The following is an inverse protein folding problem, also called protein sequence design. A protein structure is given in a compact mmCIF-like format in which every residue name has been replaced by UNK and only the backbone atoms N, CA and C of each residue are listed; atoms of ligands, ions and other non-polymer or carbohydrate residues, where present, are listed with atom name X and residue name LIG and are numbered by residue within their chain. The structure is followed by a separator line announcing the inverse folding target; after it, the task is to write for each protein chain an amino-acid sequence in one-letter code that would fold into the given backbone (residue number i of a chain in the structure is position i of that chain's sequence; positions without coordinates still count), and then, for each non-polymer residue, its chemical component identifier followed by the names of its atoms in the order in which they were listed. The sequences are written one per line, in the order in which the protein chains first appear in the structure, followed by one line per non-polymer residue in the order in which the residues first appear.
data_IF_743821209527
#
_entry.id   IF_743821209527
#
_cell.length_a   1.000
_cell.length_b   1.000
_cell.length_c   1.000
_cell.angle_alpha   90.00
_cell.angle_beta   90.00
_cell.angle_gamma   90.00
#
_symmetry.space_group_name_H-M   'P 1'
#
loop_
_entity.id
_entity.type
_entity.pdbx_description
1 polymer ?
#
# COMPACT_ATOMS: atom_id res chain seq x y z
N UNK A 1 -32.59 -43.43 2.97
CA UNK A 1 -33.80 -43.13 2.49
C UNK A 1 -33.41 -41.96 2.76
N UNK A 2 -33.56 -40.70 1.14
CA UNK A 2 -33.61 -39.79 1.39
C UNK A 2 -35.02 -38.72 1.53
N UNK A 3 -35.07 -38.01 2.62
CA UNK A 3 -36.15 -37.30 2.67
C UNK A 3 -35.80 -35.34 2.60
N UNK A 4 -35.97 -34.65 1.61
CA UNK A 4 -35.97 -33.57 1.76
C UNK A 4 -37.70 -32.88 1.60
N UNK A 5 -37.96 -32.17 2.41
CA UNK A 5 -38.94 -31.49 2.05
C UNK A 5 -39.10 -30.16 2.06
N UNK A 6 -39.25 -29.52 0.64
CA UNK A 6 -39.17 -27.77 0.86
C UNK A 6 -40.33 -27.20 1.35
N UNK A 7 -40.32 -26.42 1.37
CA UNK A 7 -41.63 -24.86 1.59
C UNK A 7 -43.40 -25.12 1.80
N UNK A 8 -43.31 -24.31 2.82
CA UNK A 8 -44.72 -23.77 2.99
C UNK A 8 -44.75 -23.11 4.13
N UNK A 9 -44.72 -21.36 4.56
CA UNK A 9 -45.64 -20.89 3.79
C UNK A 9 -46.05 -19.64 5.20
N UNK A 10 -45.73 -18.30 5.85
CA UNK A 10 -46.26 -17.58 6.58
C UNK A 10 -45.57 -16.17 6.26
N UNK A 11 -46.16 -15.14 6.61
CA UNK A 11 -47.63 -14.87 6.70
C UNK A 11 -47.49 -13.57 6.69
N UNK A 12 -48.75 -12.36 6.41
CA UNK A 12 -48.44 -11.12 5.82
C UNK A 12 -48.25 -9.74 7.04
N UNK A 13 -48.09 -8.48 5.93
CA UNK A 13 -48.09 -7.71 6.63
C UNK A 13 -46.61 -7.08 7.10
N UNK A 14 -46.31 -5.82 6.94
CA UNK A 14 -47.26 -4.69 6.72
C UNK A 14 -46.38 -3.22 6.68
N UNK A 15 -46.18 -2.51 5.72
CA UNK A 15 -45.72 -1.20 5.67
C UNK A 15 -44.44 -0.26 5.99
N UNK A 16 -43.73 -0.07 4.97
CA UNK A 16 -43.27 1.04 4.93
C UNK A 16 -42.91 2.36 3.47
N UNK A 17 -43.71 3.38 3.38
CA UNK A 17 -43.58 4.31 2.12
C UNK A 17 -42.59 4.57 1.66
N UNK A 18 -42.84 4.76 0.33
CA UNK A 18 -42.27 4.88 -0.52
C UNK A 18 -42.24 6.40 -0.49
N UNK A 19 -41.03 7.37 -0.88
CA UNK A 19 -40.72 8.88 -0.98
C UNK A 19 -40.30 9.81 0.53
N UNK A 20 -39.44 10.21 0.52
CA UNK A 20 -38.85 11.54 1.12
C UNK A 20 -38.17 12.45 -0.17
N UNK A 21 -39.19 13.15 -0.37
CA UNK A 21 -38.80 14.48 -1.28
C UNK A 21 -38.32 15.17 -0.82
N UNK A 22 -36.68 15.44 -1.11
CA UNK A 22 -35.70 16.58 -0.75
C UNK A 22 -36.09 18.07 -1.79
N UNK A 23 -36.90 18.89 -1.79
CA UNK A 23 -37.18 19.94 -2.63
C UNK A 23 -35.95 20.97 -2.50
N UNK A 24 -35.84 21.47 -3.47
CA UNK A 24 -34.49 22.22 -3.92
C UNK A 24 -34.04 23.70 -3.08
N UNK A 25 -33.14 24.29 -3.25
CA UNK A 25 -32.50 25.29 -2.46
C UNK A 25 -31.32 25.96 -2.54
N UNK A 26 -30.97 26.51 -3.39
CA UNK A 26 -29.93 27.53 -3.80
C UNK A 26 -28.29 27.17 -3.94
N UNK A 27 -28.32 27.10 -4.75
CA UNK A 27 -27.06 26.93 -5.80
C UNK A 27 -26.71 28.34 -5.73
N UNK A 28 -25.76 28.84 -5.10
CA UNK A 28 -24.98 30.00 -4.73
C UNK A 28 -23.79 29.98 -5.07
N UNK A 29 -23.12 30.13 -6.43
CA UNK A 29 -21.74 29.98 -6.83
C UNK A 29 -21.61 31.70 -6.67
N UNK A 30 -19.48 31.34 -6.68
CA UNK A 30 -18.93 32.37 -6.83
C UNK A 30 -18.36 33.43 -5.71
N UNK A 31 -17.31 33.08 -5.18
CA UNK A 31 -16.39 34.23 -4.54
C UNK A 31 -16.09 34.77 -3.74
N UNK A 32 -15.05 35.09 -2.73
CA UNK A 32 -13.85 35.02 -3.01
C UNK A 32 -12.50 34.70 -1.98
N UNK A 33 -11.47 34.29 -1.97
CA UNK A 33 -10.20 34.48 -1.51
C UNK A 33 -9.24 34.05 -2.07
N UNK A 34 -8.14 34.08 -3.09
CA UNK A 34 -7.20 35.67 -3.37
C UNK A 34 -6.19 35.07 -2.60
N UNK A 35 -4.83 34.48 -2.68
CA UNK A 35 -3.81 34.40 -2.38
C UNK A 35 -3.61 33.26 -2.21
N UNK A 36 -2.37 32.61 -2.72
CA UNK A 36 -1.16 33.19 -3.05
C UNK A 36 -0.10 32.69 -4.20
N UNK A 37 -0.51 32.91 -5.73
CA UNK A 37 0.44 32.10 -6.93
C UNK A 37 1.78 33.13 -6.71
N UNK A 38 2.86 32.62 -6.06
CA UNK A 38 3.85 33.27 -6.57
C UNK A 38 4.32 32.79 -8.18
N UNK A 39 4.75 33.55 -9.23
CA UNK A 39 5.11 33.61 -9.94
C UNK A 39 7.25 33.98 -9.56
N UNK A 40 7.55 32.81 -9.83
CA UNK A 40 9.11 33.02 -9.68
C UNK A 40 9.74 33.53 -10.47
N UNK A 41 10.59 34.77 -10.07
CA UNK A 41 11.00 35.59 -11.29
C UNK A 41 12.18 34.71 -11.83
N UNK A 42 13.20 34.80 -12.80
CA UNK A 42 14.53 34.54 -13.76
C UNK A 42 15.47 34.64 -12.89
N UNK A 43 16.41 33.51 -12.87
CA UNK A 43 17.52 33.79 -12.18
C UNK A 43 18.11 35.00 -13.40
N UNK A 44 19.06 35.65 -12.13
CA UNK A 44 19.38 37.05 -13.23
C UNK A 44 20.98 36.02 -12.12
N UNK A 45 21.77 35.45 -13.60
CA UNK A 45 23.12 35.05 -13.13
C UNK A 45 24.17 36.32 -13.22
N UNK A 46 24.66 36.63 -11.81
CA UNK A 46 25.74 37.65 -12.29
C UNK A 46 26.37 37.09 -10.61
N UNK A 47 27.56 36.71 -10.95
CA UNK A 47 28.97 36.28 -10.33
C UNK A 47 29.66 37.43 -10.40
N UNK A 48 30.30 38.09 -9.15
CA UNK A 48 31.79 37.40 -9.41
C UNK A 48 32.77 37.29 -7.94
N UNK A 49 33.29 36.36 -8.18
CA UNK A 49 34.22 36.24 -6.81
C UNK A 49 34.28 36.64 -5.36
N UNK A 50 33.96 36.15 -4.55
CA UNK A 50 35.30 35.72 -3.29
C UNK A 50 35.14 34.22 -3.07
N UNK A 51 36.96 34.10 -2.58
CA UNK A 51 37.12 32.56 -2.53
C UNK A 51 37.03 32.66 -0.72
N UNK A 52 35.93 32.75 -0.33
CA UNK A 52 35.43 32.31 1.18
C UNK A 52 35.78 30.85 1.41
N UNK A 53 36.73 30.33 2.26
CA UNK A 53 37.57 29.36 2.65
C UNK A 53 36.36 28.60 3.06
N UNK A 54 36.27 26.85 2.03
CA UNK A 54 35.63 25.19 2.61
C UNK A 54 35.95 24.94 3.97
N UNK A 55 35.85 25.55 4.95
CA UNK A 55 35.63 25.38 6.44
C UNK A 55 34.31 25.76 6.85
N UNK A 56 33.38 25.16 6.43
CA UNK A 56 31.90 24.54 6.93
C UNK A 56 32.22 22.80 6.68
N UNK A 57 32.27 22.72 7.93
CA UNK A 57 32.15 21.04 8.01
C UNK A 57 31.47 20.64 7.27
N UNK A 58 32.21 19.18 5.96
CA UNK A 58 30.90 18.34 5.71
C UNK A 58 30.25 17.77 6.93
N UNK A 59 29.64 17.86 7.60
CA UNK A 59 29.37 17.08 8.52
C UNK A 59 28.66 16.16 7.81
N UNK A 60 29.12 14.95 8.45
CA UNK A 60 28.98 13.52 8.78
C UNK A 60 27.25 13.03 7.68
N UNK A 61 26.76 13.19 6.62
CA UNK A 61 25.84 12.87 6.50
C UNK A 61 25.63 11.77 5.95
N UNK A 62 25.15 10.90 7.12
CA UNK A 62 25.17 9.70 6.81
C UNK A 62 24.65 9.12 5.54
N UNK A 63 24.97 8.33 4.52
CA UNK A 63 25.36 7.98 3.25
C UNK A 63 23.78 7.22 2.96
N UNK A 64 23.36 8.18 2.26
CA UNK A 64 22.08 7.69 2.25
C UNK A 64 21.63 6.12 1.32
N UNK A 65 21.41 5.30 2.25
CA UNK A 65 21.28 4.18 1.87
C UNK A 65 20.12 3.86 0.70
N UNK A 66 20.48 3.96 -0.42
CA UNK A 66 19.87 3.69 -1.72
C UNK A 66 19.11 2.80 -1.40
N UNK A 67 17.80 2.50 -1.20
CA UNK A 67 17.21 1.32 -1.35
C UNK A 67 16.39 0.64 -2.55
N UNK A 68 17.16 0.14 -3.21
CA UNK A 68 17.05 -0.99 -4.27
C UNK A 68 15.47 -1.36 -4.24
N UNK A 69 14.07 -0.88 -5.04
CA UNK A 69 13.10 -1.70 -5.01
C UNK A 69 13.00 -3.51 -5.74
N UNK A 70 12.05 -4.15 -5.74
CA UNK A 70 11.85 -5.04 -6.33
C UNK A 70 10.55 -5.68 -6.40
N UNK A 71 9.87 -5.56 -7.48
CA UNK A 71 8.71 -5.72 -7.78
C UNK A 71 7.87 -7.27 -8.01
N UNK A 72 6.74 -8.09 -7.48
CA UNK A 72 6.69 -9.37 -7.84
C UNK A 72 4.94 -9.40 -8.41
N UNK A 73 4.96 -9.74 -9.38
CA UNK A 73 3.60 -9.79 -10.57
C UNK A 73 2.95 -11.17 -9.51
N UNK A 74 2.40 -11.28 -8.83
CA UNK A 74 1.29 -12.36 -8.26
C UNK A 74 0.03 -12.46 -9.14
N UNK A 75 -0.75 -13.38 -9.30
CA UNK A 75 -1.78 -13.57 -9.89
C UNK A 75 -3.02 -13.26 -8.36
N UNK A 76 -4.22 -12.57 -8.66
CA UNK A 76 -5.21 -12.43 -7.66
C UNK A 76 -5.49 -13.65 -6.63
N UNK A 77 -5.60 -14.42 -6.87
CA UNK A 77 -5.92 -15.45 -6.23
C UNK A 77 -4.53 -15.87 -5.39
N UNK A 78 -3.28 -15.51 -5.61
CA UNK A 78 -2.53 -15.61 -4.69
C UNK A 78 -1.88 -14.65 -4.11
N UNK A 79 -2.21 -13.47 -4.34
CA UNK A 79 -2.49 -12.29 -3.35
C UNK A 79 -3.35 -12.48 -2.65
N UNK A 80 -4.56 -12.92 -2.46
CA UNK A 80 -5.56 -13.00 -1.66
C UNK A 80 -5.25 -14.20 -0.65
N UNK A 81 -4.35 -15.29 -1.17
CA UNK A 81 -3.96 -16.58 -0.31
C UNK A 81 -3.65 -15.85 0.84
N UNK A 82 -2.01 -14.81 0.06
CA UNK A 82 -1.14 -14.24 1.46
C UNK A 82 -1.51 -12.84 1.98
N UNK A 83 -3.02 -12.32 2.00
CA UNK A 83 -3.47 -11.51 2.70
C UNK A 83 -4.08 -12.06 3.55
N UNK A 84 -4.33 -13.51 3.53
CA UNK A 84 -5.15 -14.18 4.57
C UNK A 84 -4.09 -14.58 5.84
N UNK A 85 -2.85 -15.34 4.98
CA UNK A 85 -2.15 -15.98 5.43
C UNK A 85 -1.31 -14.57 6.76
N UNK A 86 -1.21 -13.69 6.60
CA UNK A 86 -0.62 -12.29 6.81
C UNK A 86 -1.25 -11.95 8.35
N UNK A 87 -2.76 -12.36 8.16
CA UNK A 87 -3.27 -12.04 9.19
C UNK A 87 -3.19 -13.07 10.71
N UNK A 88 -3.47 -14.49 9.86
CA UNK A 88 -3.25 -15.40 10.71
C UNK A 88 -1.81 -15.47 11.15
N UNK A 89 -0.69 -14.95 11.02
CA UNK A 89 0.34 -14.76 11.23
C UNK A 89 0.74 -13.44 12.33
N UNK A 90 -0.20 -12.65 11.86
CA UNK A 90 -0.42 -12.11 12.49
C UNK A 90 -1.17 -11.59 14.38
N UNK A 91 -1.89 -12.66 14.14
CA UNK A 91 -2.72 -13.26 15.36
C UNK A 91 -1.89 -13.94 16.03
N UNK A 92 -1.01 -14.79 15.39
CA UNK A 92 0.19 -16.01 16.30
C UNK A 92 0.85 -15.29 16.51
N UNK A 93 1.59 -13.93 16.52
CA UNK A 93 2.66 -13.35 16.82
C UNK A 93 2.70 -12.30 17.61
N UNK A 94 1.02 -11.75 17.91
CA UNK A 94 0.50 -11.13 18.75
C UNK A 94 0.57 -9.80 18.57
N UNK A 95 0.73 -9.44 16.87
CA UNK A 95 0.88 -8.03 16.47
C UNK A 95 -0.12 -7.61 15.52
N UNK A 96 -0.14 -6.32 15.42
CA UNK A 96 -1.79 -5.50 14.67
C UNK A 96 -1.59 -6.15 13.27
N UNK A 97 -0.53 -6.37 12.83
CA UNK A 97 -0.58 -6.72 10.89
C UNK A 97 0.97 -6.97 10.76
N UNK A 98 1.38 -8.07 9.56
CA UNK A 98 2.29 -8.52 9.44
C UNK A 98 2.47 -7.72 7.96
N UNK A 99 3.42 -7.08 7.24
CA UNK A 99 3.14 -6.64 5.71
C UNK A 99 3.87 -7.03 5.17
N UNK A 100 3.34 -7.18 3.79
CA UNK A 100 4.19 -7.88 2.51
C UNK A 100 5.34 -7.53 2.16
N UNK A 101 5.83 -6.61 2.62
CA UNK A 101 7.86 -6.20 2.80
C UNK A 101 7.95 -6.88 3.58
N UNK A 102 7.57 -7.04 5.15
CA UNK A 102 8.19 -7.88 6.31
C UNK A 102 8.22 -9.45 6.01
N UNK A 103 7.47 -9.78 5.30
CA UNK A 103 7.38 -11.18 4.60
C UNK A 103 8.30 -11.16 3.68
N UNK A 104 8.36 -10.39 2.44
CA UNK A 104 9.28 -11.05 1.25
C UNK A 104 11.02 -10.52 2.43
N UNK A 105 10.84 -9.44 2.84
CA UNK A 105 12.65 -9.62 3.47
C UNK A 105 12.90 -10.79 4.44
N UNK A 106 11.91 -11.28 5.26
CA UNK A 106 12.47 -12.49 6.12
C UNK A 106 12.58 -13.64 5.03
N UNK A 107 12.01 -13.63 4.44
CA UNK A 107 11.55 -14.75 2.84
C UNK A 107 13.36 -14.80 2.19
N UNK A 108 14.07 -13.76 1.74
CA UNK A 108 14.97 -13.32 1.20
C UNK A 108 16.25 -13.37 2.50
N UNK A 109 16.22 -13.05 3.66
CA UNK A 109 17.38 -12.88 4.70
C UNK A 109 17.04 -14.46 4.83
N UNK A 110 16.72 -15.01 4.83
CA UNK A 110 16.37 -16.59 5.11
C UNK A 110 17.17 -17.08 3.81
N UNK A 111 16.73 -17.16 2.54
CA UNK A 111 17.16 -17.72 1.61
C UNK A 111 18.66 -17.37 1.26
N UNK A 112 18.96 -15.98 1.77
CA UNK A 112 20.31 -15.73 1.71
C UNK A 112 21.38 -16.61 2.78
N UNK A 113 20.24 -17.17 4.09
CA UNK A 113 21.46 -17.96 5.18
C UNK A 113 21.56 -19.04 4.83
N UNK A 114 20.51 -19.89 4.59
CA UNK A 114 20.33 -21.08 4.63
C UNK A 114 19.89 -22.01 3.36
N UNK A 115 21.12 -22.22 2.90
CA UNK A 115 21.65 -23.05 2.08
C UNK A 115 20.95 -24.50 1.09
N UNK A 116 20.01 -25.13 2.10
CA UNK A 116 19.35 -26.04 1.90
C UNK A 116 17.70 -25.35 1.24
N UNK A 117 17.50 -24.16 2.23
CA UNK A 117 16.07 -23.19 1.36
C UNK A 117 16.76 -23.29 0.27
N UNK A 118 17.98 -22.68 -0.32
CA UNK A 118 18.63 -21.90 -1.98
C UNK A 118 18.34 -23.19 -2.78
N UNK A 119 18.96 -24.47 -2.48
CA UNK A 119 18.84 -25.47 -3.42
C UNK A 119 17.23 -25.91 -3.59
N UNK A 120 16.16 -25.63 -2.45
CA UNK A 120 14.69 -26.43 -2.63
C UNK A 120 14.32 -25.13 -3.58
N UNK A 121 14.82 -23.96 -3.50
CA UNK A 121 14.03 -23.05 -4.59
C UNK A 121 14.51 -22.87 -5.74
N UNK A 122 15.96 -23.74 -6.02
CA UNK A 122 16.34 -23.93 -7.30
C UNK A 122 15.68 -24.60 -8.33
N UNK A 123 15.67 -26.04 -7.61
CA UNK A 123 15.00 -27.12 -7.76
C UNK A 123 13.28 -26.84 -8.14
N UNK A 124 12.64 -25.85 -7.38
CA UNK A 124 11.13 -25.57 -7.27
C UNK A 124 11.37 -24.83 -8.71
N UNK A 125 12.54 -23.74 -9.32
CA UNK A 125 12.39 -23.06 -10.46
C UNK A 125 12.83 -23.93 -11.55
N UNK A 126 13.70 -24.95 -11.86
CA UNK A 126 13.78 -26.03 -12.34
C UNK A 126 12.31 -26.43 -12.98
N UNK A 127 12.18 -27.23 -11.53
CA UNK A 127 10.82 -27.80 -12.42
C UNK A 127 9.42 -26.68 -12.84
N UNK A 128 9.49 -25.91 -13.05
CA UNK A 128 8.60 -24.98 -14.06
C UNK A 128 8.94 -24.04 -14.97
N UNK A 129 10.34 -24.28 -15.72
CA UNK A 129 11.14 -24.74 -17.20
C UNK A 129 10.61 -25.71 -17.64
#
# INVERSE_FOLDING_TARGET
VNFNPGQIGSGAGSFRANMSATPPGDAAPTERLTGFRQPRPPRTVTQPAEPRSPERSTGDQPARIQRTRRTVDLPAATHRALDIWQREAADRLGVARVTGQEVLTALIDRLLADPKLASQIVRAIEDRR
#
